data_IF_080490390835
#
_entry.id   IF_080490390835
#
_cell.length_a   1.000
_cell.length_b   1.000
_cell.length_c   1.000
_cell.angle_alpha   90.00
_cell.angle_beta   90.00
_cell.angle_gamma   90.00
#
_symmetry.space_group_name_H-M   'P 1'
#
loop_
_entity.id
_entity.type
_entity.pdbx_description
1 polymer ?
#
# COMPACT_ATOMS: atom_id res chain seq x y z
N UNK A 1 18.49 10.81 -19.87
CA UNK A 1 17.40 11.04 -19.39
C UNK A 1 16.23 10.74 -20.27
N UNK A 2 15.71 9.04 -20.18
CA UNK A 2 15.04 8.71 -21.67
C UNK A 2 14.19 7.25 -20.78
N UNK A 3 13.54 7.80 -19.58
CA UNK A 3 12.31 6.86 -19.11
C UNK A 3 11.08 6.85 -20.16
N UNK A 4 11.67 6.51 -21.16
CA UNK A 4 10.36 5.76 -22.01
C UNK A 4 9.83 4.51 -21.43
N UNK A 5 8.87 5.19 -20.76
CA UNK A 5 7.76 4.49 -19.71
C UNK A 5 6.94 3.65 -20.82
N UNK A 6 7.62 2.69 -21.03
CA UNK A 6 7.10 1.75 -22.21
C UNK A 6 5.28 1.28 -21.69
N UNK A 7 4.57 1.64 -22.30
CA UNK A 7 3.15 1.33 -22.03
C UNK A 7 2.93 -0.14 -21.58
N UNK A 8 2.62 -0.88 -20.97
CA UNK A 8 2.87 -2.07 -20.75
C UNK A 8 1.61 -2.83 -20.41
N UNK A 9 0.28 -2.44 -20.91
CA UNK A 9 -1.19 -2.60 -20.83
C UNK A 9 -1.12 -4.19 -20.19
N UNK A 10 -0.83 -5.16 -20.55
CA UNK A 10 -1.08 -6.76 -20.49
C UNK A 10 0.10 -6.99 -19.25
N UNK A 11 0.93 -6.20 -18.55
CA UNK A 11 1.82 -6.49 -17.05
C UNK A 11 0.89 -5.91 -16.00
N UNK A 12 0.01 -5.05 -16.42
CA UNK A 12 -0.59 -3.89 -15.68
C UNK A 12 -2.14 -4.83 -15.68
N UNK A 13 -2.19 -5.67 -16.32
CA UNK A 13 -3.96 -6.00 -16.37
C UNK A 13 -4.04 -7.51 -15.54
N UNK A 14 -2.13 -8.16 -15.72
CA UNK A 14 -2.35 -9.48 -14.92
C UNK A 14 -1.90 -9.22 -13.90
N UNK A 15 -1.08 -8.19 -12.85
CA UNK A 15 -0.81 -7.22 -11.97
C UNK A 15 -2.52 -7.04 -11.04
N UNK A 16 -3.35 -6.72 -11.90
CA UNK A 16 -4.68 -5.99 -11.17
C UNK A 16 -5.20 -7.33 -10.48
N UNK A 17 -5.05 -8.44 -11.96
CA UNK A 17 -6.07 -9.87 -11.49
C UNK A 17 -5.58 -10.33 -10.66
N UNK A 18 -4.02 -10.33 -10.23
CA UNK A 18 -3.83 -10.98 -9.15
C UNK A 18 -4.06 -10.62 -7.68
N UNK A 19 -3.71 -9.15 -7.59
CA UNK A 19 -4.53 -8.25 -6.59
C UNK A 19 -5.74 -8.63 -6.47
N UNK A 20 -6.68 -8.75 -7.00
CA UNK A 20 -8.10 -8.43 -6.77
C UNK A 20 -8.45 -10.01 -6.46
N UNK A 21 -7.90 -11.44 -7.12
CA UNK A 21 -7.70 -12.31 -6.70
C UNK A 21 -7.30 -12.48 -5.35
N UNK A 22 -5.74 -12.20 -4.87
CA UNK A 22 -5.42 -12.12 -3.62
C UNK A 22 -6.79 -11.65 -2.38
N UNK A 23 -7.17 -10.31 -2.59
CA UNK A 23 -7.87 -9.57 -2.06
C UNK A 23 -9.42 -10.54 -1.63
N UNK A 24 -9.81 -11.11 -3.00
CA UNK A 24 -11.21 -11.98 -2.27
C UNK A 24 -10.47 -13.34 -1.87
N UNK A 25 -9.78 -14.23 -2.31
CA UNK A 25 -9.67 -15.13 -1.41
C UNK A 25 -9.37 -14.69 -0.02
N UNK A 26 -8.37 -13.66 0.68
CA UNK A 26 -8.22 -13.16 1.74
C UNK A 26 -9.59 -12.85 2.22
N UNK A 27 -10.71 -12.13 1.71
CA UNK A 27 -11.95 -12.23 2.05
C UNK A 27 -12.79 -13.39 2.05
N UNK A 28 -12.91 -14.41 1.09
CA UNK A 28 -13.29 -15.46 1.46
C UNK A 28 -13.01 -16.90 2.50
N UNK A 29 -11.73 -16.69 2.98
CA UNK A 29 -10.61 -16.91 3.85
C UNK A 29 -11.09 -16.77 5.35
N UNK A 30 -11.16 -15.19 5.45
CA UNK A 30 -11.06 -14.99 6.45
C UNK A 30 -11.91 -13.98 7.50
N UNK A 31 -13.32 -13.92 6.23
CA UNK A 31 -14.25 -13.09 6.43
C UNK A 31 -13.84 -11.49 6.53
N UNK A 32 -12.87 -11.03 6.39
CA UNK A 32 -12.37 -9.90 6.98
C UNK A 32 -11.76 -9.24 5.43
N UNK A 33 -12.01 -7.94 5.56
CA UNK A 33 -11.46 -6.42 4.20
C UNK A 33 -9.48 -6.71 4.69
N UNK A 34 -8.92 -6.75 3.50
CA UNK A 34 -8.06 -7.12 3.24
C UNK A 34 -7.19 -5.31 3.32
N UNK A 35 -6.94 -5.18 4.57
CA UNK A 35 -6.20 -3.57 5.23
C UNK A 35 -5.43 -3.06 5.73
N UNK A 36 -4.21 -3.15 5.47
CA UNK A 36 -3.07 -2.54 5.90
C UNK A 36 -2.79 -2.22 7.85
N UNK A 37 -3.36 -1.24 7.47
CA UNK A 37 -3.78 -0.30 8.63
C UNK A 37 -4.46 -1.15 9.39
N UNK A 38 -5.15 -1.46 9.25
CA UNK A 38 -6.49 -1.78 9.85
C UNK A 38 -5.22 -3.63 10.66
N UNK A 39 -4.61 -3.95 9.79
CA UNK A 39 -4.06 -4.80 10.56
C UNK A 39 -2.90 -4.45 11.49
N UNK A 40 -2.08 -3.69 11.37
CA UNK A 40 -0.96 -3.06 12.10
C UNK A 40 -2.03 -2.51 13.46
N UNK A 41 -2.22 -1.62 13.47
CA UNK A 41 -3.32 -1.18 14.63
C UNK A 41 -4.26 -1.91 15.07
N UNK A 42 -4.29 -3.21 14.50
CA UNK A 42 -4.78 -4.32 15.87
C UNK A 42 -3.86 -4.97 16.18
N UNK A 43 -2.34 -4.44 15.99
CA UNK A 43 -1.27 -5.38 16.74
C UNK A 43 -0.50 -4.32 18.01
N UNK A 44 -0.91 -2.91 17.68
CA UNK A 44 -0.35 -1.40 18.33
C UNK A 44 -1.63 -1.16 18.89
N UNK A 45 -2.37 -0.89 20.29
CA UNK A 45 -1.96 -2.04 20.69
C UNK A 45 -2.70 -2.95 20.85
N UNK A 46 -2.12 -4.66 20.66
CA UNK A 46 -2.76 -5.57 20.59
C UNK A 46 -3.94 -5.81 21.96
N UNK A 47 -5.21 -6.19 20.96
CA UNK A 47 -6.34 -6.04 22.04
C UNK A 47 -6.55 -7.61 22.29
N UNK A 48 -5.56 -8.67 21.73
CA UNK A 48 -4.82 -10.19 21.83
C UNK A 48 -3.77 -10.23 22.01
N UNK A 49 -3.31 -10.99 22.60
CA UNK A 49 -2.01 -11.05 22.36
C UNK A 49 -0.99 -11.96 21.06
N UNK A 50 -2.04 -12.87 20.58
CA UNK A 50 -1.95 -13.69 19.23
C UNK A 50 -3.20 -13.70 18.51
N UNK A 51 -3.35 -12.28 17.20
CA UNK A 51 -4.14 -13.00 16.05
C UNK A 51 -3.88 -13.90 14.87
N UNK A 52 -3.71 -15.01 15.24
CA UNK A 52 -2.58 -15.82 14.20
C UNK A 52 -3.28 -15.71 12.22
N UNK A 53 -4.18 -14.68 12.19
CA UNK A 53 -4.32 -14.37 10.87
C UNK A 53 -3.88 -12.93 10.23
N UNK A 54 -3.55 -12.57 11.07
CA UNK A 54 -3.28 -11.03 11.05
C UNK A 54 -1.49 -10.93 11.51
N UNK A 55 -0.71 -12.20 11.83
CA UNK A 55 0.65 -12.59 11.61
C UNK A 55 1.07 -13.25 10.40
N UNK A 56 0.10 -14.17 10.27
CA UNK A 56 0.25 -15.10 9.12
C UNK A 56 -0.03 -14.17 7.50
N UNK A 57 -1.09 -13.59 7.54
CA UNK A 57 -1.07 -12.40 6.27
C UNK A 57 0.22 -11.52 6.50
N UNK A 58 0.69 -11.14 7.40
CA UNK A 58 2.11 -10.32 7.28
C UNK A 58 3.06 -10.78 6.88
N UNK A 59 3.23 -12.02 7.66
CA UNK A 59 4.52 -12.45 7.11
C UNK A 59 4.37 -13.38 5.66
N UNK A 60 2.43 -13.64 5.26
CA UNK A 60 2.63 -13.67 3.48
C UNK A 60 3.68 -12.53 2.82
N UNK A 61 2.84 -11.20 3.23
CA UNK A 61 3.42 -10.56 2.25
C UNK A 61 4.65 -9.90 2.40
N UNK A 62 5.51 -10.35 3.76
CA UNK A 62 7.10 -9.80 3.62
C UNK A 62 7.61 -11.12 3.00
N UNK A 63 7.15 -12.66 2.91
CA UNK A 63 7.85 -13.68 2.17
C UNK A 63 7.38 -13.20 0.73
N UNK A 64 6.43 -12.77 0.45
CA UNK A 64 6.04 -13.07 -0.95
C UNK A 64 6.59 -12.02 -1.34
N UNK A 65 7.77 -10.79 -0.69
CA UNK A 65 8.14 -9.83 -1.36
C UNK A 65 9.41 -10.10 -1.83
N UNK A 66 9.88 -11.00 -0.63
CA UNK A 66 11.11 -11.18 -0.36
C UNK A 66 11.22 -12.77 -1.69
N UNK A 67 10.34 -13.41 -2.11
CA UNK A 67 10.30 -14.55 -2.98
C UNK A 67 10.85 -13.63 -4.58
N UNK A 68 9.64 -12.95 -4.49
CA UNK A 68 9.92 -12.26 -5.65
C UNK A 68 11.20 -11.64 -6.28
N UNK A 69 11.71 -10.99 -4.61
CA UNK A 69 12.94 -10.29 -4.88
C UNK A 69 14.29 -11.71 -5.51
N UNK A 70 14.18 -12.88 -4.90
CA UNK A 70 14.99 -13.79 -4.85
C UNK A 70 14.74 -14.58 -6.52
N UNK A 71 13.94 -14.83 -6.80
CA UNK A 71 13.23 -15.81 -7.83
C UNK A 71 13.25 -15.17 -9.57
N UNK A 72 13.22 -13.66 -9.08
CA UNK A 72 13.02 -13.35 -10.68
C UNK A 72 14.32 -12.19 -11.16
N UNK A 73 15.08 -12.37 -10.06
CA UNK A 73 16.56 -11.47 -10.68
C UNK A 73 15.88 -10.26 -10.63
N UNK A 74 15.30 -9.16 -10.37
CA UNK A 74 15.12 -7.95 -11.02
C UNK A 74 15.76 -7.38 -10.14
N UNK A 75 17.31 -6.83 -10.73
CA UNK A 75 17.89 -5.75 -9.77
C UNK A 75 17.00 -4.39 -9.44
N UNK A 76 16.07 -4.23 -9.01
CA UNK A 76 16.08 -3.09 -8.52
C UNK A 76 17.33 -2.11 -7.98
N UNK A 77 17.68 -0.89 -8.93
CA UNK A 77 18.56 0.07 -8.22
C UNK A 77 18.07 0.48 -7.03
N UNK A 78 18.43 0.02 -5.65
CA UNK A 78 18.21 0.56 -4.12
C UNK A 78 18.77 2.34 -4.66
N UNK A 79 17.91 2.89 -4.36
CA UNK A 79 18.02 4.53 -4.52
C UNK A 79 18.78 4.53 -3.01
N UNK A 80 20.30 5.18 -3.22
CA UNK A 80 21.03 5.71 -2.02
C UNK A 80 20.57 6.83 -1.45
N UNK A 81 20.96 7.34 -0.67
CA UNK A 81 20.90 8.86 -0.06
C UNK A 81 19.66 9.75 -0.12
N UNK A 82 18.96 9.07 0.29
CA UNK A 82 17.05 9.65 1.07
C UNK A 82 17.28 10.22 1.91
N UNK A 83 16.95 11.60 2.14
CA UNK A 83 17.01 11.75 4.04
C UNK A 83 16.08 11.27 4.36
N UNK A 84 16.52 10.57 5.78
CA UNK A 84 16.18 9.70 6.99
C UNK A 84 14.74 10.70 7.73
N UNK A 85 14.90 11.60 7.74
CA UNK A 85 14.17 12.47 8.07
C UNK A 85 12.89 12.58 7.29
N UNK A 86 12.64 12.78 6.20
CA UNK A 86 11.52 12.99 5.19
C UNK A 86 10.88 11.63 5.15
N UNK A 87 11.40 10.21 5.06
CA UNK A 87 10.72 8.89 5.75
C UNK A 87 10.30 8.77 6.72
N UNK A 88 10.91 9.68 7.92
CA UNK A 88 10.40 9.13 9.11
C UNK A 88 8.93 10.27 9.70
N UNK A 89 9.26 11.49 8.75
CA UNK A 89 8.18 12.73 8.85
C UNK A 89 6.91 11.72 7.83
N UNK A 90 7.62 11.34 6.57
CA UNK A 90 6.03 10.60 5.52
C UNK A 90 5.47 9.57 6.56
N UNK A 91 6.20 8.85 7.06
CA UNK A 91 5.71 7.29 7.41
C UNK A 91 4.78 8.03 8.86
N UNK A 92 5.03 9.11 9.33
CA UNK A 92 3.88 9.64 10.59
C UNK A 92 2.81 9.93 10.12
N UNK A 93 3.37 11.11 8.98
CA UNK A 93 2.10 11.72 8.37
C UNK A 93 1.02 10.79 7.70
N UNK A 94 1.29 9.44 7.08
CA UNK A 94 0.71 8.37 6.62
C UNK A 94 -0.05 8.00 7.53
N UNK A 95 0.88 7.30 8.26
CA UNK A 95 0.02 6.35 9.66
C UNK A 95 -0.98 7.34 10.28
N UNK A 96 -0.70 8.65 10.95
CA UNK A 96 -1.96 9.25 11.09
C UNK A 96 -2.75 9.46 10.26
N UNK A 97 -2.67 9.62 9.00
CA UNK A 97 -3.93 10.07 8.12
C UNK A 97 -4.47 8.75 7.57
N UNK A 98 -3.78 7.35 7.84
CA UNK A 98 -4.74 6.37 7.91
C UNK A 98 -5.56 5.88 8.85
N UNK A 99 -5.21 6.71 10.16
CA UNK A 99 -6.13 6.83 11.07
C UNK A 99 -7.35 7.70 11.07
N UNK A 100 -7.13 8.61 10.65
CA UNK A 100 -8.19 9.94 10.93
C UNK A 100 -9.15 8.53 9.22
N UNK A 101 -8.37 8.44 8.58
CA UNK A 101 -9.69 7.73 7.72
C UNK A 101 -10.36 6.55 7.70
N UNK A 102 -9.71 5.83 8.81
CA UNK A 102 -9.86 4.45 9.02
C UNK A 102 -9.71 3.88 8.12
N UNK A 103 -9.03 3.77 7.40
CA UNK A 103 -7.97 2.73 6.63
C UNK A 103 -7.12 3.46 5.48
N UNK A 104 -6.59 1.81 5.24
CA UNK A 104 -5.60 3.00 3.76
C UNK A 104 -5.99 3.01 1.87
N UNK A 105 -4.95 3.00 1.58
CA UNK A 105 -5.22 2.20 -0.18
C UNK A 105 -5.76 1.58 -0.47
N UNK A 106 -5.64 0.28 0.30
CA UNK A 106 -5.50 -0.70 0.10
C UNK A 106 -7.10 -1.34 0.40
N UNK A 107 -7.73 -1.04 2.09
CA UNK A 107 -8.58 -1.03 2.23
C UNK A 107 -9.89 0.10 1.54
N UNK A 108 -9.77 1.18 1.17
CA UNK A 108 -10.36 2.14 0.39
C UNK A 108 -10.44 1.99 -0.87
N UNK A 109 -9.16 1.75 -1.36
CA UNK A 109 -9.23 1.72 -2.90
C UNK A 109 -9.56 0.22 -3.66
N UNK A 110 -8.84 -0.45 -2.61
CA UNK A 110 -8.82 -2.11 -3.42
C UNK A 110 -10.33 -2.95 -3.44
N UNK A 111 -10.19 -2.64 -1.76
CA UNK A 111 -11.32 -3.28 -1.66
C UNK A 111 -12.96 -2.63 -1.55
N UNK A 112 -12.76 -1.30 -1.33
CA UNK A 112 -13.62 -0.51 -1.03
C UNK A 112 -14.80 0.03 -1.80
N UNK A 113 -13.94 0.37 -2.85
CA UNK A 113 -14.14 0.51 -4.04
C UNK A 113 -14.72 -0.10 -5.11
N UNK A 114 -14.25 -1.60 -4.95
CA UNK A 114 -15.28 -2.62 -5.33
C UNK A 114 -15.92 -2.79 -4.77
N UNK A 115 -16.00 -2.81 -3.77
CA UNK A 115 -17.78 -2.80 -3.17
C UNK A 115 -18.82 -1.44 -3.17
N UNK A 116 -18.75 -0.80 -3.66
CA UNK A 116 -19.27 0.55 -4.34
C UNK A 116 -19.64 1.59 -3.37
N UNK A 117 -18.31 1.57 -2.29
CA UNK A 117 -18.90 2.57 -0.79
C UNK A 117 -18.58 3.88 -1.30
N UNK A 118 -19.24 4.52 -1.45
CA UNK A 118 -19.08 5.85 -0.92
C UNK A 118 -18.43 6.82 -0.46
N UNK A 119 -17.92 6.31 0.74
CA UNK A 119 -16.96 7.10 1.49
C UNK A 119 -15.44 6.49 1.32
N UNK A 120 -16.06 5.28 0.66
CA UNK A 120 -14.10 4.69 -0.10
C UNK A 120 -13.50 5.24 -1.12
N UNK A 121 -14.51 5.39 -1.91
CA UNK A 121 -14.55 6.57 -3.07
C UNK A 121 -13.89 7.90 -2.51
N UNK A 122 -14.70 8.92 -2.17
CA UNK A 122 -14.48 9.49 -1.10
C UNK A 122 -12.78 9.63 -0.69
N UNK A 123 -12.88 8.53 0.26
CA UNK A 123 -11.35 8.57 0.74
C UNK A 123 -10.55 7.98 -0.18
N UNK A 124 -10.27 6.98 -1.47
CA UNK A 124 -9.51 6.96 -2.06
C UNK A 124 -9.21 8.48 -2.95
N UNK A 125 -10.02 9.65 -3.26
CA UNK A 125 -9.69 10.26 -4.03
C UNK A 125 -8.84 11.68 -3.45
N UNK A 126 -9.16 11.46 -1.89
CA UNK A 126 -8.48 12.72 -1.16
C UNK A 126 -7.08 12.47 -0.60
N UNK A 127 -6.98 10.76 -0.60
CA UNK A 127 -5.52 10.49 -0.40
C UNK A 127 -4.51 10.46 -2.06
N UNK A 128 -5.14 10.26 -3.23
CA UNK A 128 -4.61 10.70 -3.97
C UNK A 128 -3.98 11.93 -4.23
N UNK A 129 -5.32 12.84 -4.31
CA UNK A 129 -4.85 14.11 -4.54
C UNK A 129 -3.39 14.42 -3.55
N UNK A 130 -3.99 13.90 -2.48
CA UNK A 130 -3.01 14.62 -1.30
C UNK A 130 -1.54 14.23 -1.34
N UNK A 131 -1.24 12.81 -2.24
CA UNK A 131 0.04 12.15 -2.89
C UNK A 131 0.55 13.01 -3.69
N UNK A 132 -0.33 13.96 -4.64
CA UNK A 132 -0.05 14.38 -6.06
C UNK A 132 0.40 15.29 -5.43
N UNK A 133 -0.40 16.28 -4.70
CA UNK A 133 0.13 18.33 -3.57
C UNK A 133 1.82 17.79 -3.30
N UNK A 134 1.86 16.46 -2.69
CA UNK A 134 2.65 16.28 -1.82
C UNK A 134 4.25 16.07 -2.50
N UNK A 135 3.80 14.92 -3.77
CA UNK A 135 5.34 15.08 -4.95
C UNK A 135 5.07 15.86 -5.72
N UNK A 136 4.40 17.14 -6.22
CA UNK A 136 4.61 18.09 -6.67
C UNK A 136 5.51 19.14 -5.71
N UNK A 137 4.74 19.75 -4.55
CA UNK A 137 5.81 20.47 -3.20
C UNK A 137 7.57 20.15 -3.47
N UNK A 138 6.97 18.43 -3.05
CA UNK A 138 8.63 18.22 -2.74
C UNK A 138 9.24 18.09 -3.80
N UNK A 139 9.01 17.83 -5.05
CA UNK A 139 9.65 17.75 -6.53
C UNK A 139 10.29 18.91 -7.15
N UNK A 140 8.86 19.64 -7.21
CA UNK A 140 8.65 20.95 -8.17
C UNK A 140 9.29 22.29 -7.60
N UNK A 141 8.67 22.42 -5.74
CA UNK A 141 9.27 23.37 -5.38
C UNK A 141 10.16 23.33 -4.23
N UNK A 142 10.57 21.78 -3.67
CA UNK A 142 11.82 22.00 -2.82
C UNK A 142 12.39 21.56 -3.63
N UNK A 143 12.81 20.68 -4.72
CA UNK A 143 14.14 19.94 -5.86
C UNK A 143 14.70 18.97 -4.62
N UNK A 144 13.72 18.46 -4.13
CA UNK A 144 14.57 16.85 -3.33
C UNK A 144 14.03 16.13 -4.20
N UNK A 145 15.53 15.42 -4.12
CA UNK A 145 15.92 14.12 -5.69
C UNK A 145 16.65 13.10 -4.22
#
# INVERSE_FOLDING_TARGET
MDYLTFFTPLRGFIGGILIGLSAVLFLWLNGRIAGMSGLIHGLCPPKKLFEFWRLTFLLGLITGGLSFYLLLAVQFTLRSHYPVYLLLLGGFCVGFGTRMGQGCTSGHGVCGIARFSKRSIVATFTFIISAMITVFILRHILGVY
#
